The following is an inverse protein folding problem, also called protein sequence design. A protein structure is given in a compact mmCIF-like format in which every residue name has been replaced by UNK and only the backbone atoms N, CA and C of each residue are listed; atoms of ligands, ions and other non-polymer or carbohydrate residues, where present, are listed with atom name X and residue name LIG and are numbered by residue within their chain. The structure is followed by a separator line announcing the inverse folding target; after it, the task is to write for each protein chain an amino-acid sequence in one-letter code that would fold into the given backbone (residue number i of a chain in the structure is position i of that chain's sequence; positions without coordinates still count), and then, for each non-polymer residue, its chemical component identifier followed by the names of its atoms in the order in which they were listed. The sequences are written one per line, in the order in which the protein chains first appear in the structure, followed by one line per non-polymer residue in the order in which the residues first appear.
data_IF_987652708748
#
_entry.id   IF_987652708748
#
_cell.length_a   1.000
_cell.length_b   1.000
_cell.length_c   1.000
_cell.angle_alpha   90.00
_cell.angle_beta   90.00
_cell.angle_gamma   90.00
#
_symmetry.space_group_name_H-M   'P 1'
#
loop_
_entity.id
_entity.type
_entity.pdbx_description
1 polymer ?
#
# COMPACT_ATOMS: atom_id res chain seq x y z
N UNK A 1 -21.23 -50.32 -31.62
CA UNK A 1 -19.82 -50.04 -30.96
C UNK A 1 -19.49 -48.28 -31.27
N UNK A 2 -19.92 -47.79 -32.75
CA UNK A 2 -19.83 -46.53 -33.03
C UNK A 2 -20.59 -45.39 -31.79
N UNK A 3 -22.26 -45.44 -31.34
CA UNK A 3 -22.85 -45.21 -30.95
C UNK A 3 -22.33 -44.52 -29.46
N UNK A 4 -21.93 -45.84 -28.90
CA UNK A 4 -21.07 -45.89 -27.67
C UNK A 4 -20.23 -44.82 -27.12
N UNK A 5 -19.30 -44.83 -28.17
CA UNK A 5 -17.79 -43.79 -28.28
C UNK A 5 -18.09 -42.45 -27.88
N UNK A 6 -19.09 -42.11 -29.08
CA UNK A 6 -19.47 -40.78 -29.15
C UNK A 6 -19.63 -39.91 -28.02
N UNK A 7 -20.93 -40.78 -26.96
CA UNK A 7 -21.17 -40.48 -25.89
C UNK A 7 -20.45 -40.11 -24.96
N UNK A 8 -19.17 -41.44 -24.90
CA UNK A 8 -18.54 -41.03 -23.84
C UNK A 8 -16.87 -39.85 -23.99
N UNK A 9 -16.97 -39.25 -25.55
CA UNK A 9 -16.27 -38.15 -25.50
C UNK A 9 -16.99 -37.00 -25.19
N UNK A 10 -18.19 -37.13 -25.49
CA UNK A 10 -19.53 -35.71 -25.00
C UNK A 10 -19.56 -35.73 -23.86
N UNK A 11 -19.62 -37.34 -22.91
CA UNK A 11 -20.03 -36.84 -21.91
C UNK A 11 -18.24 -35.89 -21.21
N UNK A 12 -17.23 -36.99 -21.67
CA UNK A 12 -15.89 -35.92 -21.21
C UNK A 12 -15.33 -34.68 -21.62
N UNK A 13 -16.24 -34.18 -22.81
CA UNK A 13 -15.67 -33.07 -23.00
C UNK A 13 -16.28 -31.55 -21.90
N UNK A 14 -18.27 -32.44 -22.15
CA UNK A 14 -18.82 -31.65 -20.69
C UNK A 14 -18.35 -31.28 -19.53
N UNK A 15 -17.49 -32.85 -18.73
CA UNK A 15 -16.90 -32.68 -17.86
C UNK A 15 -15.67 -31.97 -17.75
N UNK A 16 -14.65 -31.65 -18.97
CA UNK A 16 -13.82 -30.55 -19.23
C UNK A 16 -13.87 -29.49 -18.79
N UNK A 17 -14.99 -29.14 -19.53
CA UNK A 17 -15.76 -27.65 -19.75
C UNK A 17 -16.36 -27.16 -18.49
N UNK A 18 -16.65 -28.21 -17.54
CA UNK A 18 -17.56 -27.92 -16.52
C UNK A 18 -16.78 -27.58 -15.73
N UNK A 19 -15.57 -28.26 -15.59
CA UNK A 19 -14.35 -28.15 -14.67
C UNK A 19 -13.32 -26.71 -15.03
N UNK A 20 -13.20 -26.97 -16.15
CA UNK A 20 -12.88 -25.33 -16.91
C UNK A 20 -13.37 -24.05 -16.28
N UNK A 21 -14.58 -23.90 -16.12
CA UNK A 21 -15.65 -23.12 -15.90
C UNK A 21 -15.62 -22.98 -14.23
N UNK A 22 -15.31 -24.04 -13.51
CA UNK A 22 -15.71 -23.51 -12.06
C UNK A 22 -14.24 -23.22 -11.45
N UNK A 23 -13.33 -23.39 -12.22
CA UNK A 23 -11.72 -23.10 -12.02
C UNK A 23 -11.56 -21.39 -12.25
N UNK A 24 -12.25 -20.73 -13.31
CA UNK A 24 -12.52 -19.60 -13.93
C UNK A 24 -13.29 -18.68 -13.12
N UNK A 25 -14.64 -19.39 -12.19
CA UNK A 25 -15.05 -18.33 -11.21
C UNK A 25 -15.03 -18.75 -9.73
N UNK A 26 -14.00 -18.03 -9.57
CA UNK A 26 -13.31 -17.95 -8.14
C UNK A 26 -14.16 -16.73 -7.32
N UNK A 27 -15.25 -17.32 -6.93
CA UNK A 27 -16.40 -16.43 -5.73
C UNK A 27 -15.58 -15.69 -4.92
N UNK A 28 -14.79 -15.98 -4.21
CA UNK A 28 -14.28 -15.69 -2.84
C UNK A 28 -13.15 -13.89 -4.06
N UNK A 29 -12.22 -14.39 -5.01
CA UNK A 29 -11.29 -13.13 -5.63
C UNK A 29 -12.40 -12.61 -6.19
N UNK A 30 -13.66 -12.57 -6.77
CA UNK A 30 -14.54 -11.65 -6.91
C UNK A 30 -15.24 -10.84 -5.89
N UNK A 31 -15.44 -11.44 -4.87
CA UNK A 31 -15.97 -11.20 -3.55
C UNK A 31 -14.62 -9.77 -3.11
N UNK A 32 -13.39 -10.28 -2.96
CA UNK A 32 -12.64 -9.41 -2.57
C UNK A 32 -11.89 -8.47 -3.39
N UNK A 33 -11.87 -8.31 -4.71
CA UNK A 33 -11.80 -7.14 -5.72
C UNK A 33 -13.29 -6.08 -5.71
N UNK A 34 -14.32 -6.82 -5.41
CA UNK A 34 -15.80 -6.18 -5.40
C UNK A 34 -15.03 -4.95 -4.13
N UNK A 35 -15.04 -5.42 -2.79
CA UNK A 35 -14.63 -4.79 -1.85
C UNK A 35 -13.80 -4.03 -2.08
N UNK A 36 -12.51 -4.53 -2.27
CA UNK A 36 -11.32 -3.49 -2.83
C UNK A 36 -11.73 -2.30 -3.37
N UNK A 37 -12.97 -2.65 -4.99
CA UNK A 37 -13.15 -1.51 -5.80
C UNK A 37 -14.16 -0.70 -5.21
N UNK A 38 -15.05 -0.92 -4.27
CA UNK A 38 -15.73 0.04 -3.58
C UNK A 38 -14.79 0.95 -2.60
N UNK A 39 -13.92 0.28 -1.91
CA UNK A 39 -12.96 1.23 -1.19
C UNK A 39 -12.29 1.81 -1.92
N UNK A 40 -11.60 1.71 -2.87
CA UNK A 40 -10.56 2.80 -3.99
C UNK A 40 -11.85 3.72 -4.33
N UNK A 41 -12.90 3.61 -4.59
CA UNK A 41 -13.95 4.80 -5.21
C UNK A 41 -13.91 5.53 -4.46
N UNK A 42 -14.10 5.28 -2.93
CA UNK A 42 -14.36 6.08 -1.84
C UNK A 42 -12.99 6.62 -1.63
N UNK A 43 -12.23 6.55 -1.56
CA UNK A 43 -10.48 7.09 -1.28
C UNK A 43 -9.73 7.78 -2.46
N UNK A 44 -10.81 7.48 -3.68
CA UNK A 44 -9.89 8.12 -5.00
C UNK A 44 -11.10 9.46 -5.32
N UNK A 45 -12.29 9.53 -4.80
CA UNK A 45 -12.91 10.59 -5.01
C UNK A 45 -13.10 11.73 -3.58
N UNK A 46 -12.42 11.40 -2.44
CA UNK A 46 -12.71 12.42 -1.15
C UNK A 46 -12.10 11.99 -0.47
N UNK A 47 -10.54 11.91 -0.51
CA UNK A 47 -9.51 12.37 0.00
C UNK A 47 -9.33 13.71 0.46
N UNK A 48 -8.66 13.17 2.00
CA UNK A 48 -8.18 14.71 2.69
C UNK A 48 -6.30 15.01 3.00
N UNK A 49 -6.19 14.37 2.33
CA UNK A 49 -4.29 13.98 2.13
C UNK A 49 -3.95 14.81 1.60
N UNK A 50 -3.59 15.85 1.76
CA UNK A 50 -3.12 17.04 0.70
C UNK A 50 -1.48 17.35 0.90
N UNK A 51 -0.74 16.96 -0.31
CA UNK A 51 0.66 17.25 0.23
C UNK A 51 0.84 18.76 0.27
N UNK A 52 1.11 18.81 1.99
CA UNK A 52 1.39 20.37 1.95
C UNK A 52 1.80 20.77 3.45
N UNK A 53 2.28 21.31 4.00
CA UNK A 53 2.71 21.34 5.33
C UNK A 53 1.80 22.03 6.61
N UNK A 54 0.66 22.75 5.96
CA UNK A 54 -0.34 22.87 6.86
C UNK A 54 -0.99 21.83 7.43
N UNK A 55 -1.10 20.59 6.34
CA UNK A 55 -1.95 19.63 6.72
C UNK A 55 -0.98 18.42 7.78
N UNK A 56 0.42 18.74 7.63
CA UNK A 56 1.48 17.79 8.61
C UNK A 56 0.90 18.60 9.80
N UNK A 57 0.94 20.18 9.73
CA UNK A 57 0.90 20.75 11.16
C UNK A 57 -0.85 20.76 12.01
N UNK A 58 -1.52 20.27 11.26
CA UNK A 58 -2.87 20.05 11.22
C UNK A 58 -2.85 18.65 12.08
N UNK A 59 -1.95 17.68 11.92
CA UNK A 59 -2.08 16.50 12.52
C UNK A 59 -2.22 16.25 13.41
N UNK A 60 -1.38 17.06 14.63
CA UNK A 60 -1.36 16.78 16.19
C UNK A 60 -2.62 17.45 16.50
N UNK A 61 -3.78 18.33 15.91
CA UNK A 61 -4.78 18.45 16.38
C UNK A 61 -6.26 17.68 16.27
N UNK A 62 -5.37 16.68 15.15
CA UNK A 62 -6.71 15.74 14.78
C UNK A 62 -6.79 14.29 15.85
N UNK A 63 -8.42 14.06 16.11
CA UNK A 63 -8.46 13.40 16.78
C UNK A 63 -8.34 12.03 16.31
N UNK A 64 -7.87 11.14 17.25
CA UNK A 64 -6.40 9.80 17.06
C UNK A 64 -7.68 8.79 16.47
N UNK A 65 -8.72 9.04 16.10
CA UNK A 65 -9.56 7.99 15.25
C UNK A 65 -9.95 8.48 13.94
N UNK A 66 -9.66 10.24 13.74
CA UNK A 66 -9.62 10.76 12.44
C UNK A 66 -8.52 9.99 11.12
N UNK A 67 -8.88 9.76 10.22
CA UNK A 67 -8.41 9.52 9.03
C UNK A 67 -7.63 10.19 8.42
N UNK A 68 -6.49 10.48 7.59
CA UNK A 68 -5.51 10.88 6.45
C UNK A 68 -5.77 9.80 5.02
N UNK A 69 -6.27 10.40 4.46
CA UNK A 69 -7.41 9.53 2.94
C UNK A 69 -6.95 9.85 2.01
N UNK A 70 -6.68 9.28 0.94
CA UNK A 70 -6.80 9.56 -0.39
C UNK A 70 -5.12 9.71 -0.87
N UNK A 71 -4.64 10.00 -2.19
CA UNK A 71 -3.40 10.14 -2.39
C UNK A 71 -3.19 11.53 -2.03
N UNK A 72 -2.05 12.35 -2.72
CA UNK A 72 -1.48 13.38 -1.95
C UNK A 72 -0.66 14.02 -2.93
N UNK A 73 -0.67 13.73 -4.46
CA UNK A 73 0.26 14.25 -5.52
C UNK A 73 -0.56 13.83 -7.04
N UNK A 74 -0.83 12.79 -7.12
CA UNK A 74 -1.93 12.34 -8.35
C UNK A 74 -3.08 11.62 -8.32
N UNK A 75 -3.56 10.90 -8.86
CA UNK A 75 -4.65 9.76 -9.02
C UNK A 75 -4.60 8.84 -8.63
N UNK A 76 -5.41 7.97 -8.00
CA UNK A 76 -4.94 7.05 -7.15
C UNK A 76 -4.94 5.83 -8.97
N UNK A 77 -4.31 4.86 -8.74
CA UNK A 77 -4.59 3.83 -9.86
C UNK A 77 -5.06 2.23 -9.42
N UNK A 78 -6.39 1.55 -9.39
CA UNK A 78 -7.09 0.94 -8.69
C UNK A 78 -6.02 -0.73 -9.14
N UNK A 79 -5.37 -0.89 -10.21
CA UNK A 79 -4.11 -2.16 -10.46
C UNK A 79 -3.26 -2.20 -9.18
N UNK A 80 -2.68 -0.92 -9.03
CA UNK A 80 -1.45 -0.50 -8.09
C UNK A 80 -1.81 -0.69 -6.00
N UNK A 81 -2.97 -0.06 -6.50
CA UNK A 81 -3.63 -0.24 -5.16
C UNK A 81 -4.19 -1.64 -4.61
N UNK A 82 -4.36 -2.47 -5.74
CA UNK A 82 -4.71 -4.31 -5.06
C UNK A 82 -2.89 -4.46 -5.01
N UNK A 83 -2.13 -4.39 -5.75
CA UNK A 83 -1.14 -4.64 -5.42
C UNK A 83 -0.57 -4.29 -3.36
N UNK A 84 -0.57 -3.16 -3.51
CA UNK A 84 -0.36 -2.55 -2.26
C UNK A 84 -0.91 -3.05 -0.97
N UNK A 85 -1.99 -3.05 -1.06
CA UNK A 85 -3.20 -3.52 -0.35
C UNK A 85 -2.58 -5.39 0.10
N UNK A 86 -2.73 -5.94 -0.84
CA UNK A 86 -2.30 -7.10 -0.66
C UNK A 86 -0.74 -7.40 -0.12
N UNK A 87 0.22 -7.06 -0.72
CA UNK A 87 1.73 -7.02 -0.16
C UNK A 87 1.90 -6.33 1.04
N UNK A 88 0.86 -5.09 1.45
CA UNK A 88 1.20 -5.04 2.93
C UNK A 88 0.79 -6.02 3.93
N UNK A 89 -0.23 -7.06 3.39
CA UNK A 89 -0.67 -8.22 4.92
C UNK A 89 0.96 -8.72 5.02
N UNK A 90 1.68 -8.56 4.19
CA UNK A 90 2.72 -9.31 4.43
C UNK A 90 3.51 -8.59 6.48
N UNK A 91 2.74 -7.14 6.55
CA UNK A 91 3.10 -6.27 7.85
C UNK A 91 2.38 -6.37 8.86
N UNK A 92 1.75 -7.00 8.39
CA UNK A 92 -0.34 -6.88 9.60
C UNK A 92 0.13 -7.04 11.07
N UNK A 93 1.31 -7.79 11.51
CA UNK A 93 1.64 -7.77 12.83
C UNK A 93 2.17 -6.78 13.50
N UNK A 94 2.82 -5.44 12.60
CA UNK A 94 3.43 -4.09 12.95
C UNK A 94 2.11 -3.30 12.70
N UNK A 95 1.21 -2.73 14.09
CA UNK A 95 0.09 -1.72 13.74
C UNK A 95 0.73 -0.33 13.14
N UNK A 96 1.91 0.18 13.38
CA UNK A 96 2.57 1.37 12.73
C UNK A 96 2.76 1.24 10.98
N UNK A 97 2.40 -0.26 10.60
CA UNK A 97 2.23 0.12 9.55
C UNK A 97 1.05 -0.03 8.64
N UNK A 98 0.44 0.86 8.36
CA UNK A 98 -1.18 1.00 7.66
C UNK A 98 -1.45 -0.06 6.91
N UNK A 99 -2.22 -0.68 6.96
CA UNK A 99 -2.83 -1.93 5.99
C UNK A 99 -3.47 -1.77 4.51
N UNK A 100 -3.47 -0.15 4.53
CA UNK A 100 -4.27 0.39 3.29
C UNK A 100 -3.13 1.71 3.49
N UNK A 101 -2.31 1.63 1.99
CA UNK A 101 -1.27 3.00 1.98
C UNK A 101 -2.05 4.41 1.75
N UNK A 102 -3.63 4.62 1.56
CA UNK A 102 -4.50 5.50 1.25
C UNK A 102 -5.74 5.80 2.52
N UNK A 103 -5.27 4.99 3.24
CA UNK A 103 -6.04 5.57 4.70
C UNK A 103 -5.93 4.97 6.12
N UNK A 104 -5.10 5.96 6.61
CA UNK A 104 -4.16 5.83 7.81
C UNK A 104 -4.79 6.46 8.78
N UNK A 105 -4.59 6.16 10.00
CA UNK A 105 -5.33 6.71 11.42
C UNK A 105 -3.89 7.90 12.14
N UNK A 106 -4.93 8.87 11.99
CA UNK A 106 -4.11 10.22 12.46
C UNK A 106 -3.14 9.72 14.07
N UNK A 107 -3.76 8.66 15.09
CA UNK A 107 -3.39 8.13 15.62
C UNK A 107 -1.66 7.48 15.82
N UNK A 108 -1.52 6.86 14.08
CA UNK A 108 -0.46 6.40 13.77
C UNK A 108 0.55 7.32 13.45
N UNK A 109 -0.11 8.15 12.22
CA UNK A 109 0.88 9.36 12.40
C UNK A 109 1.34 10.11 13.40
N UNK A 110 0.40 10.55 14.51
CA UNK A 110 1.43 11.32 15.88
C UNK A 110 1.96 10.17 16.36
N UNK A 111 2.27 9.18 16.42
CA UNK A 111 2.99 8.40 16.88
C UNK A 111 4.30 8.51 16.16
N UNK A 112 4.38 8.77 15.24
CA UNK A 112 5.62 8.37 14.09
C UNK A 112 6.12 10.08 13.70
N UNK A 113 5.63 10.69 13.61
CA UNK A 113 6.11 12.01 13.26
C UNK A 113 7.05 12.72 14.32
N UNK A 114 7.31 12.34 15.94
CA UNK A 114 8.51 12.10 16.68
C UNK A 114 9.71 11.60 15.86
N UNK A 115 9.47 10.42 15.72
CA UNK A 115 10.76 9.62 14.96
C UNK A 115 11.18 10.38 13.60
N UNK A 116 10.79 11.43 13.27
CA UNK A 116 11.62 11.98 12.08
C UNK A 116 12.87 12.88 12.42
N UNK A 117 12.67 13.53 13.63
CA UNK A 117 13.67 14.19 14.49
C UNK A 117 14.99 13.22 14.97
N UNK A 118 14.18 12.25 15.21
CA UNK A 118 15.34 10.81 15.81
C UNK A 118 16.70 10.80 15.14
N UNK A 119 17.44 10.96 15.99
CA UNK A 119 19.16 10.19 15.55
C UNK A 119 19.51 9.47 15.62
N UNK A 120 19.92 8.56 14.44
CA UNK A 120 20.09 6.92 13.86
C UNK A 120 21.52 7.13 14.91
N UNK A 121 21.97 6.10 15.12
CA UNK A 121 23.48 5.53 14.90
C UNK A 121 23.93 5.35 13.43
N UNK A 122 25.34 5.02 13.50
CA UNK A 122 25.84 5.32 12.48
C UNK A 122 25.26 4.26 11.42
N UNK A 123 25.23 2.76 12.26
CA UNK A 123 24.80 1.17 12.05
C UNK A 123 23.43 1.63 11.20
N UNK A 124 22.20 1.86 11.89
CA UNK A 124 21.19 2.05 11.67
C UNK A 124 20.55 3.63 10.20
N UNK A 125 21.81 4.06 10.20
CA UNK A 125 21.87 5.19 9.50
C UNK A 125 21.84 4.57 8.68
N UNK A 126 22.76 3.47 8.26
CA UNK A 126 23.34 2.93 6.94
C UNK A 126 22.26 2.07 6.30
N UNK A 127 21.50 1.73 7.16
CA UNK A 127 20.02 1.16 6.59
C UNK A 127 18.84 1.78 6.10
N UNK A 128 18.81 3.03 6.92
CA UNK A 128 18.26 4.04 6.70
C UNK A 128 18.75 5.01 4.87
N UNK A 129 20.00 5.03 4.54
CA UNK A 129 20.52 5.89 3.55
C UNK A 129 20.36 4.75 2.44
N UNK A 130 20.25 3.17 2.76
CA UNK A 130 20.18 2.28 1.86
C UNK A 130 18.48 2.76 0.90
N UNK A 131 17.27 2.54 2.34
CA UNK A 131 16.19 2.75 1.63
C UNK A 131 15.69 4.31 1.06
N UNK A 132 16.64 5.00 1.71
CA UNK A 132 16.33 6.43 0.57
C UNK A 132 16.88 6.72 -0.73
N UNK A 133 18.24 5.62 -0.69
CA UNK A 133 18.60 5.03 -2.07
C UNK A 133 17.90 4.50 -3.14
N UNK A 134 16.99 3.23 -2.40
CA UNK A 134 16.85 2.18 -3.44
C UNK A 134 14.77 2.26 -3.23
N UNK A 135 14.36 3.32 -2.59
CA UNK A 135 12.81 3.50 -2.83
C UNK A 135 12.89 3.52 -4.27
N UNK A 136 11.61 3.64 -4.44
CA UNK A 136 11.14 4.00 -5.77
C UNK A 136 11.12 5.70 -6.16
N UNK A 137 10.56 6.33 -5.09
CA UNK A 137 10.62 7.50 -4.84
C UNK A 137 12.24 8.48 -4.03
N UNK A 138 12.88 7.56 -4.17
CA UNK A 138 14.01 7.74 -3.85
C UNK A 138 13.66 8.49 -2.45
N UNK A 139 13.11 7.85 -1.18
CA UNK A 139 12.54 8.62 -0.34
C UNK A 139 11.59 7.85 -0.13
N UNK A 140 10.68 8.42 1.44
CA UNK A 140 9.08 7.68 1.79
C UNK A 140 8.16 8.52 1.00
N UNK A 141 8.20 9.09 0.13
CA UNK A 141 7.73 9.66 -0.64
C UNK A 141 8.03 10.89 -1.71
N UNK A 142 7.22 11.21 -3.06
CA UNK A 142 8.30 12.35 -4.04
C UNK A 142 8.03 13.07 -3.62
N UNK A 143 7.45 14.13 -2.28
CA UNK A 143 7.04 15.39 -2.35
C UNK A 143 7.58 15.38 -0.34
N UNK A 144 8.46 16.69 0.17
CA UNK A 144 8.50 16.32 1.35
C UNK A 144 7.06 17.43 2.03
N UNK A 145 5.90 16.85 2.04
CA UNK A 145 4.88 16.64 2.88
C UNK A 145 4.23 16.15 3.82
N UNK A 146 3.72 15.92 4.36
CA UNK A 146 2.87 15.24 5.83
C UNK A 146 3.48 13.59 5.33
N UNK A 147 3.21 13.16 4.46
CA UNK A 147 3.61 11.91 4.15
C UNK A 147 5.12 11.35 4.15
N UNK A 148 5.82 12.25 4.19
CA UNK A 148 6.86 12.07 4.02
C UNK A 148 8.12 12.21 5.35
N UNK A 149 7.26 13.35 6.17
CA UNK A 149 7.98 13.07 7.70
C UNK A 149 7.07 12.32 8.51
N UNK A 150 5.92 11.66 8.31
CA UNK A 150 5.18 10.39 8.96
C UNK A 150 6.21 9.06 8.18
N UNK A 151 6.25 9.28 7.27
CA UNK A 151 6.80 7.69 6.47
C UNK A 151 8.45 7.44 6.56
N UNK A 152 9.50 8.71 6.71
CA UNK A 152 10.62 9.13 7.57
C UNK A 152 10.74 8.72 9.04
N UNK A 153 9.66 8.88 9.73
CA UNK A 153 9.65 8.42 10.86
C UNK A 153 9.07 7.17 10.93
N UNK A 154 8.00 6.81 9.92
CA UNK A 154 7.87 5.06 9.99
C UNK A 154 9.27 4.10 9.47
N UNK A 155 9.78 4.74 8.78
CA UNK A 155 11.47 4.35 8.44
C UNK A 155 12.38 4.00 9.74
N UNK A 156 12.50 5.19 10.58
CA UNK A 156 13.54 5.15 11.49
C UNK A 156 13.16 4.89 12.66
N UNK A 157 11.37 4.40 12.90
CA UNK A 157 10.96 3.59 13.97
C UNK A 157 10.98 2.25 13.47
N UNK A 158 10.85 1.26 12.30
CA UNK A 158 11.21 -0.35 12.07
C UNK A 158 12.39 -0.29 12.37
N UNK A 159 13.39 0.80 11.74
CA UNK A 159 14.99 0.45 11.52
C UNK A 159 15.28 0.03 13.41
N UNK A 160 14.87 1.16 14.50
CA UNK A 160 15.43 1.42 15.75
C UNK A 160 14.17 0.59 16.68
N UNK A 161 13.13 0.30 16.79
CA UNK A 161 12.18 -0.50 17.41
C UNK A 161 11.83 -2.05 16.49
N UNK A 162 12.16 -2.42 15.40
CA UNK A 162 11.56 -3.49 14.92
C UNK A 162 13.11 -4.64 13.88
N UNK A 163 13.77 -3.80 14.12
CA UNK A 163 15.82 -3.79 13.69
C UNK A 163 15.59 -4.15 12.17
N UNK A 164 14.53 -3.68 11.30
CA UNK A 164 14.47 -3.53 10.24
C UNK A 164 15.93 -3.69 9.18
N UNK A 165 15.87 -4.17 8.14
CA UNK A 165 17.51 -3.31 7.26
C UNK A 165 16.54 -2.58 6.13
N UNK A 166 17.87 -2.12 5.65
CA UNK A 166 17.23 -0.85 4.20
C UNK A 166 16.64 -1.74 3.32
N UNK A 167 16.73 -2.91 2.70
CA UNK A 167 15.64 -3.90 2.31
C UNK A 167 14.25 -3.84 2.67
N UNK A 168 14.01 -4.40 3.74
CA UNK A 168 12.96 -4.04 4.26
C UNK A 168 11.86 -3.01 4.90
N UNK A 169 12.82 -2.08 5.03
CA UNK A 169 12.15 -0.21 4.74
C UNK A 169 11.87 -0.13 3.00
N UNK A 170 12.71 -0.01 2.17
CA UNK A 170 12.51 0.15 1.35
C UNK A 170 11.17 -0.46 0.34
N UNK A 171 10.57 -1.97 0.72
CA UNK A 171 9.58 -2.43 0.15
C UNK A 171 8.75 -2.12 1.01
N UNK A 172 8.77 -2.18 2.49
CA UNK A 172 7.70 -1.29 3.21
C UNK A 172 7.66 0.21 2.71
N UNK A 173 7.63 0.84 2.23
CA UNK A 173 7.90 2.31 1.56
C UNK A 173 7.45 2.60 0.46
N UNK A 174 7.45 1.76 -0.40
CA UNK A 174 7.34 0.91 -1.89
C UNK A 174 6.00 0.39 -1.66
N UNK A 175 5.37 -0.36 -0.75
CA UNK A 175 3.87 -0.26 -0.63
C UNK A 175 3.28 0.33 -0.21
N UNK A 176 4.08 0.99 0.45
CA UNK A 176 3.17 2.29 1.05
C UNK A 176 3.01 3.63 0.79
N UNK A 177 2.95 3.70 -0.68
CA UNK A 177 3.39 4.87 -1.07
C UNK A 177 2.13 5.18 -1.56
N UNK A 178 1.52 6.65 -0.97
CA UNK A 178 -0.06 7.40 -0.79
C UNK A 178 0.27 8.18 -2.01
N UNK A 179 1.52 8.50 -2.80
CA UNK A 179 1.76 9.64 -3.84
C UNK A 179 0.74 9.66 -5.01
N UNK A 180 0.31 8.55 -5.32
CA UNK A 180 -0.65 7.91 -6.46
C UNK A 180 0.03 7.92 -7.88
N UNK A 181 -0.43 7.87 -9.25
CA UNK A 181 -0.11 7.61 -10.09
C UNK A 181 -0.06 6.13 -10.70
N UNK A 182 0.15 5.87 -11.94
CA UNK A 182 0.02 4.55 -12.39
C UNK A 182 1.38 3.74 -12.41
N UNK A 183 2.47 4.12 -11.95
CA UNK A 183 3.89 3.68 -12.01
C UNK A 183 4.40 3.78 -10.39
N UNK A 184 5.81 2.60 -10.42
CA UNK A 184 6.64 2.93 -9.12
C UNK A 184 7.69 4.50 -9.12
N UNK A 185 7.56 5.07 -10.27
CA UNK A 185 7.91 6.55 -10.56
C UNK A 185 6.89 7.42 -11.36
N UNK A 186 6.55 7.80 -10.53
CA UNK A 186 5.57 9.63 -11.40
C UNK A 186 6.27 10.72 -11.49
N UNK A 187 6.51 10.73 -12.70
CA UNK A 187 7.23 12.41 -12.47
C UNK A 187 5.92 13.04 -11.97
N UNK A 188 5.89 13.30 -11.02
CA UNK A 188 4.17 14.22 -10.99
C UNK A 188 4.48 15.74 -11.21
N UNK A 189 4.06 15.83 -12.28
CA UNK A 189 3.75 17.24 -13.21
C UNK A 189 3.00 17.80 -11.81
N UNK A 190 4.03 18.91 -11.88
CA UNK A 190 3.64 20.47 -10.58
C UNK A 190 2.27 20.75 -11.45
#
# INVERSE_FOLDING_TARGET
MRVRLILIVFVGLLVLTGYLLLKLSNPKLQITDGVLAAKFEELSSGGNSSCSQDFKDSIANMLDTSRLQGSCCSPMNFHRYKEQVEGLKKYKEISEIPSDPYDIEASIAKKLLPYYDLELSSEEQKKYDYAMANSDEKGPCCCKCWRWYVYEGLGKYLIREKGFTGEQVTEVWNLSDGCGGEGDHVNHTT
#
